data_IF_714968340694
#
_entry.id   IF_714968340694
#
_cell.length_a   1.000
_cell.length_b   1.000
_cell.length_c   1.000
_cell.angle_alpha   90.00
_cell.angle_beta   90.00
_cell.angle_gamma   90.00
#
_symmetry.space_group_name_H-M   'P 1'
#
loop_
_entity.id
_entity.type
_entity.pdbx_description
1 polymer ?
#
# COMPACT_ATOMS: atom_id res chain seq x y z
N UNK A 1 60.12 11.23 -18.29
CA UNK A 1 59.82 12.01 -16.98
C UNK A 1 58.47 11.48 -16.60
N UNK A 2 57.87 10.24 -16.04
CA UNK A 2 56.63 10.57 -15.23
C UNK A 2 56.82 10.60 -13.53
N UNK A 3 55.84 11.94 -13.32
CA UNK A 3 55.61 12.28 -11.67
C UNK A 3 54.48 11.19 -11.49
N UNK A 4 54.90 10.60 -10.55
CA UNK A 4 53.86 10.02 -9.34
C UNK A 4 53.46 10.69 -8.23
N UNK A 5 52.33 11.12 -7.84
CA UNK A 5 51.97 12.06 -7.00
C UNK A 5 51.51 10.65 -5.67
N UNK A 6 52.22 11.14 -4.18
CA UNK A 6 51.64 10.23 -3.34
C UNK A 6 50.31 10.64 -3.31
N UNK A 7 49.84 9.10 -2.92
CA UNK A 7 48.07 8.60 -1.87
C UNK A 7 48.59 9.39 -0.19
N UNK A 8 47.70 9.95 -0.01
CA UNK A 8 47.63 10.33 1.56
C UNK A 8 46.70 9.15 1.77
N UNK A 9 47.35 8.76 3.00
CA UNK A 9 46.49 7.44 3.88
C UNK A 9 45.97 8.21 5.03
N UNK A 10 44.46 8.16 5.16
CA UNK A 10 43.71 8.93 6.30
C UNK A 10 43.17 7.77 7.46
N UNK A 11 44.12 7.95 8.08
CA UNK A 11 44.02 7.09 9.57
C UNK A 11 42.74 7.76 10.57
N UNK A 12 41.85 6.63 10.39
CA UNK A 12 40.43 6.77 11.28
C UNK A 12 41.14 6.54 12.40
N UNK A 13 40.93 7.42 13.59
CA UNK A 13 41.23 7.28 14.95
C UNK A 13 39.55 6.62 15.74
N UNK A 14 39.45 5.44 16.01
CA UNK A 14 38.50 5.19 16.87
C UNK A 14 38.85 5.48 18.57
N UNK A 15 38.05 6.67 18.77
CA UNK A 15 38.29 6.75 20.24
C UNK A 15 37.22 6.04 20.71
N UNK A 16 37.88 5.12 21.47
CA UNK A 16 37.06 4.20 22.47
C UNK A 16 36.97 4.92 23.73
N UNK A 17 35.33 5.09 23.98
CA UNK A 17 34.89 5.72 25.10
C UNK A 17 34.45 4.47 26.05
N UNK A 18 35.29 4.34 27.21
CA UNK A 18 34.85 3.11 28.59
C UNK A 18 33.60 3.86 28.76
N UNK A 19 32.60 2.86 29.27
CA UNK A 19 31.91 2.98 30.34
C UNK A 19 30.21 3.57 29.58
N UNK A 20 29.52 2.96 28.89
CA UNK A 20 28.05 2.81 28.50
C UNK A 20 27.69 1.29 28.62
N UNK A 21 27.42 0.91 29.72
CA UNK A 21 26.28 -0.39 29.61
C UNK A 21 25.58 -0.03 28.89
N UNK A 22 25.79 -0.87 27.62
CA UNK A 22 24.67 -1.55 27.03
C UNK A 22 23.44 -2.53 27.47
N UNK A 23 22.56 -1.74 27.77
CA UNK A 23 21.57 -2.79 28.21
C UNK A 23 20.99 -3.58 27.25
N UNK A 24 20.67 -4.93 26.97
CA UNK A 24 20.77 -5.79 26.57
C UNK A 24 19.22 -5.29 25.26
N UNK A 25 19.92 -4.83 24.26
CA UNK A 25 19.38 -4.88 22.71
C UNK A 25 19.27 -5.48 22.26
N UNK A 26 19.74 -6.91 22.59
CA UNK A 26 19.98 -7.35 21.49
C UNK A 26 18.96 -8.71 21.59
N UNK A 27 18.33 -9.15 22.30
CA UNK A 27 17.47 -10.27 22.51
C UNK A 27 15.34 -9.74 21.82
N UNK A 28 15.47 -8.66 21.98
CA UNK A 28 13.85 -7.83 21.67
C UNK A 28 13.92 -8.17 19.55
N UNK A 29 14.30 -8.10 19.22
CA UNK A 29 14.28 -8.40 17.54
C UNK A 29 14.34 -9.97 17.45
N UNK A 30 15.32 -11.15 17.96
CA UNK A 30 15.09 -12.22 17.75
C UNK A 30 13.73 -13.21 18.40
N UNK A 31 13.40 -12.12 19.18
CA UNK A 31 12.02 -12.07 19.46
C UNK A 31 10.75 -12.42 18.96
N UNK A 32 10.95 -11.05 18.58
CA UNK A 32 9.87 -10.83 17.18
C UNK A 32 10.16 -11.74 16.34
N UNK A 33 10.75 -11.88 15.53
CA UNK A 33 11.57 -12.88 14.69
C UNK A 33 10.56 -14.37 14.92
N UNK A 34 11.13 -14.83 15.63
CA UNK A 34 10.46 -15.95 16.71
C UNK A 34 8.99 -16.22 16.66
N UNK A 35 7.93 -15.16 17.29
CA UNK A 35 7.09 -14.88 17.01
C UNK A 35 6.55 -14.78 16.03
N UNK A 36 6.57 -13.53 15.03
CA UNK A 36 6.68 -14.00 13.74
C UNK A 36 6.75 -15.57 12.80
N UNK A 37 7.65 -15.85 12.94
CA UNK A 37 7.84 -17.36 12.08
C UNK A 37 6.94 -18.28 12.44
N UNK A 38 6.19 -18.26 13.81
CA UNK A 38 5.53 -18.87 14.64
C UNK A 38 3.95 -18.98 13.95
N UNK A 39 4.01 -17.56 13.90
CA UNK A 39 2.03 -17.02 13.30
C UNK A 39 2.53 -17.57 11.65
N UNK A 40 3.74 -18.00 10.97
CA UNK A 40 3.54 -18.01 9.70
C UNK A 40 3.66 -19.24 9.32
N UNK A 41 4.27 -20.37 10.14
CA UNK A 41 4.18 -22.09 10.23
C UNK A 41 3.36 -22.24 10.17
N UNK A 42 1.58 -21.84 9.87
CA UNK A 42 0.34 -21.83 10.01
C UNK A 42 -0.12 -22.56 8.56
N UNK A 43 0.27 -22.39 7.89
CA UNK A 43 0.49 -22.46 6.32
C UNK A 43 1.37 -23.65 5.75
N UNK A 44 0.33 -24.20 5.09
CA UNK A 44 0.93 -25.67 4.13
C UNK A 44 1.19 -24.89 2.45
N UNK A 45 2.17 -25.33 2.39
CA UNK A 45 2.84 -24.83 1.10
C UNK A 45 3.21 -23.72 0.70
N UNK A 46 3.70 -23.10 0.14
CA UNK A 46 4.95 -21.68 -0.44
C UNK A 46 4.62 -20.57 0.16
N UNK A 47 4.11 -20.06 0.96
CA UNK A 47 4.01 -18.80 1.43
C UNK A 47 4.90 -17.76 1.58
N UNK A 48 4.55 -16.67 0.33
CA UNK A 48 5.77 -15.49 0.74
C UNK A 48 4.92 -14.03 1.41
N UNK A 49 5.82 -13.79 2.54
CA UNK A 49 5.13 -12.96 3.58
C UNK A 49 6.81 -11.77 3.43
N UNK A 50 5.56 -10.33 3.25
CA UNK A 50 6.86 -9.28 3.29
C UNK A 50 5.63 -8.38 4.27
N UNK A 51 6.89 -7.82 5.46
CA UNK A 51 6.22 -7.01 6.53
C UNK A 51 7.22 -5.47 6.47
N UNK A 52 6.77 -4.84 7.11
CA UNK A 52 7.36 -3.28 7.66
C UNK A 52 6.21 -2.64 8.40
N UNK A 53 6.86 -2.32 9.55
CA UNK A 53 6.53 -1.42 10.49
C UNK A 53 7.62 -0.27 11.04
N UNK A 54 6.91 0.61 11.20
CA UNK A 54 7.67 1.72 11.36
C UNK A 54 7.21 2.98 12.12
N UNK A 55 7.53 4.06 12.17
CA UNK A 55 6.69 5.82 12.75
C UNK A 55 6.42 6.17 11.22
N UNK A 56 6.03 7.81 11.50
CA UNK A 56 5.53 8.29 10.54
C UNK A 56 6.77 8.64 9.61
N UNK A 57 8.22 8.53 10.11
CA UNK A 57 9.12 8.90 9.47
C UNK A 57 10.57 7.99 9.69
N UNK A 58 11.44 8.50 9.11
CA UNK A 58 12.43 7.19 9.49
C UNK A 58 12.74 6.17 9.44
N UNK A 59 13.60 4.82 9.63
CA UNK A 59 13.72 3.60 9.93
C UNK A 59 12.43 3.15 10.24
N UNK A 60 12.65 1.80 9.63
CA UNK A 60 11.17 0.71 10.28
C UNK A 60 11.77 0.06 11.47
N UNK A 61 11.11 -0.11 12.56
CA UNK A 61 11.43 -0.86 13.78
C UNK A 61 11.42 -1.98 13.59
N UNK A 62 10.60 -2.81 12.04
CA UNK A 62 10.63 -4.43 11.98
C UNK A 62 10.76 -4.24 10.10
N UNK A 63 11.09 -5.02 9.47
CA UNK A 63 11.20 -5.07 8.15
C UNK A 63 11.68 -6.80 8.07
N UNK A 64 10.86 -7.25 7.39
CA UNK A 64 11.20 -8.98 6.75
C UNK A 64 10.83 -8.75 5.33
N UNK A 65 11.71 -9.42 4.22
CA UNK A 65 11.16 -9.38 2.68
C UNK A 65 10.64 -8.07 2.04
N UNK A 66 11.42 -6.83 2.64
CA UNK A 66 10.49 -5.46 3.01
C UNK A 66 10.72 -5.46 1.51
N UNK A 67 11.78 -5.40 0.55
CA UNK A 67 11.89 -5.21 -0.78
C UNK A 67 11.36 -6.08 -2.09
N UNK A 68 10.70 -7.43 -1.26
CA UNK A 68 10.14 -8.11 -2.23
C UNK A 68 8.78 -8.00 -2.87
N UNK A 69 8.94 -8.08 -4.41
CA UNK A 69 7.94 -7.73 -4.62
C UNK A 69 6.51 -8.68 -5.17
N UNK A 70 5.63 -8.15 -4.37
CA UNK A 70 4.09 -8.94 -3.91
C UNK A 70 3.22 -8.21 -4.99
N UNK A 71 1.99 -9.19 -4.91
CA UNK A 71 0.65 -8.43 -5.53
C UNK A 71 -0.35 -7.66 -4.41
N UNK A 72 -0.60 -6.34 -4.95
CA UNK A 72 -1.32 -5.23 -3.69
C UNK A 72 -2.32 -5.59 -3.50
N UNK A 73 -3.09 -6.02 -4.83
CA UNK A 73 -4.65 -6.40 -4.48
C UNK A 73 -5.35 -4.82 -5.01
N UNK A 74 -6.05 -4.57 -3.88
CA UNK A 74 -6.46 -2.93 -3.92
C UNK A 74 -5.87 -2.12 -2.38
N UNK A 75 -4.52 -2.30 -1.75
CA UNK A 75 -3.89 -1.73 -0.98
C UNK A 75 -3.43 -0.94 -1.36
N UNK A 76 -2.68 -1.03 -3.04
CA UNK A 76 -2.31 -0.01 -3.98
C UNK A 76 -3.18 1.08 -4.45
N UNK A 77 -4.79 1.17 -4.05
CA UNK A 77 -5.25 2.17 -4.69
C UNK A 77 -4.95 3.56 -3.42
N UNK A 78 -4.11 3.44 -2.28
CA UNK A 78 -3.62 4.67 -2.05
C UNK A 78 -2.72 5.26 -2.87
N UNK A 79 -2.11 4.48 -3.58
CA UNK A 79 -0.99 5.60 -4.42
C UNK A 79 -2.12 6.42 -5.56
N UNK A 80 -3.20 5.57 -6.12
CA UNK A 80 -3.73 5.64 -7.16
C UNK A 80 -4.49 7.21 -6.89
N UNK A 81 -4.82 7.01 -5.20
CA UNK A 81 -5.96 8.39 -4.53
C UNK A 81 -5.16 9.44 -4.80
N UNK A 82 -3.91 9.30 -4.10
CA UNK A 82 -2.03 10.82 -4.17
C UNK A 82 -2.49 10.79 -6.03
N UNK A 83 -2.51 10.29 -6.76
CA UNK A 83 -2.09 10.69 -8.26
C UNK A 83 -2.99 11.70 -8.95
N UNK A 84 -4.47 10.37 -8.11
CA UNK A 84 -5.89 11.55 -8.68
C UNK A 84 -6.02 12.46 -8.39
N UNK A 85 -5.92 12.75 -6.93
CA UNK A 85 -6.11 14.03 -6.47
C UNK A 85 -5.23 15.39 -6.36
N UNK A 86 -3.79 14.93 -6.60
CA UNK A 86 -2.72 15.46 -7.13
C UNK A 86 -3.14 16.14 -8.50
N UNK A 87 -3.38 15.43 -9.00
CA UNK A 87 -3.65 16.07 -11.16
C UNK A 87 -5.11 16.80 -11.25
N UNK A 88 -5.79 16.50 -10.12
CA UNK A 88 -7.10 17.39 -9.90
C UNK A 88 -7.59 17.97 -9.02
N UNK A 89 -6.38 18.60 -7.95
CA UNK A 89 -6.47 19.24 -6.85
C UNK A 89 -7.33 20.55 -6.57
N UNK A 90 -7.32 21.30 -8.36
CA UNK A 90 -8.54 22.50 -8.12
C UNK A 90 -9.64 22.24 -8.56
N UNK A 91 -10.28 21.21 -9.33
CA UNK A 91 -11.66 20.61 -9.36
C UNK A 91 -11.71 19.23 -9.03
N UNK A 92 -11.45 18.83 -7.55
CA UNK A 92 -12.08 17.91 -6.70
C UNK A 92 -13.48 17.67 -6.68
N UNK A 93 -14.25 18.83 -6.62
CA UNK A 93 -16.02 18.58 -6.68
C UNK A 93 -16.36 19.02 -8.11
N UNK A 94 -15.62 18.80 -9.02
CA UNK A 94 -16.24 19.18 -10.65
C UNK A 94 -16.44 17.36 -10.95
N UNK A 95 -17.45 17.37 -12.10
CA UNK A 95 -17.10 16.01 -12.36
C UNK A 95 -15.98 16.25 -13.34
N UNK A 96 -15.54 14.54 -13.00
CA UNK A 96 -14.70 14.16 -13.85
C UNK A 96 -14.59 14.27 -15.63
N UNK A 97 -13.58 14.80 -15.87
CA UNK A 97 -13.16 15.03 -17.32
C UNK A 97 -13.52 13.77 -18.11
N UNK A 98 -13.67 13.61 -19.07
CA UNK A 98 -14.11 12.72 -20.04
C UNK A 98 -14.20 11.42 -19.86
N UNK A 99 -15.37 11.44 -18.53
CA UNK A 99 -15.92 10.20 -17.91
C UNK A 99 -16.76 9.44 -18.79
N UNK A 100 -17.76 9.86 -19.60
CA UNK A 100 -18.76 9.69 -20.23
C UNK A 100 -17.62 8.36 -21.50
N UNK A 101 -16.68 8.65 -22.17
CA UNK A 101 -15.81 8.12 -22.91
C UNK A 101 -15.27 7.07 -22.57
N UNK A 102 -14.55 7.20 -21.36
CA UNK A 102 -14.02 6.71 -20.04
C UNK A 102 -15.50 5.08 -19.90
N UNK A 103 -16.58 5.89 -19.62
CA UNK A 103 -17.45 4.71 -19.07
C UNK A 103 -18.32 3.69 -20.86
N UNK A 104 -17.83 4.30 -21.95
CA UNK A 104 -17.90 3.46 -23.21
C UNK A 104 -17.73 2.09 -23.26
N UNK A 105 -18.36 1.57 -23.79
CA UNK A 105 -18.74 -0.19 -23.84
C UNK A 105 -16.90 -0.85 -24.16
N UNK A 106 -16.61 -0.09 -25.14
CA UNK A 106 -15.18 -0.59 -26.19
C UNK A 106 -14.41 0.00 -25.27
N UNK A 107 -14.03 1.08 -24.04
CA UNK A 107 -12.83 1.69 -23.50
C UNK A 107 -12.09 0.85 -22.48
N UNK A 108 -10.85 0.56 -22.16
CA UNK A 108 -10.29 -0.33 -22.07
C UNK A 108 -11.02 -0.27 -20.40
N UNK A 109 -11.10 0.62 -19.45
CA UNK A 109 -11.21 0.61 -17.81
C UNK A 109 -12.30 -0.05 -18.13
N UNK A 110 -13.47 -0.36 -18.76
CA UNK A 110 -14.44 -1.18 -18.70
C UNK A 110 -14.97 -2.24 -18.97
N UNK A 111 -14.45 -2.08 -21.22
CA UNK A 111 -14.16 -3.42 -21.68
C UNK A 111 -14.46 -5.04 -21.28
N UNK A 112 -13.61 -5.36 -20.08
CA UNK A 112 -13.49 -6.53 -19.51
C UNK A 112 -15.12 -7.23 -18.79
N UNK A 113 -15.78 -5.94 -18.62
CA UNK A 113 -16.63 -6.25 -17.85
C UNK A 113 -18.28 -6.62 -18.78
N UNK A 114 -19.23 -7.42 -17.87
CA UNK A 114 -20.35 -7.79 -19.11
C UNK A 114 -21.26 -6.74 -19.23
N UNK A 115 -22.13 -6.60 -20.07
CA UNK A 115 -23.34 -5.26 -20.77
C UNK A 115 -23.91 -5.00 -19.26
N UNK A 116 -24.11 -6.18 -18.31
CA UNK A 116 -24.84 -5.80 -17.02
C UNK A 116 -24.15 -4.99 -16.36
N UNK A 117 -22.76 -5.41 -16.01
CA UNK A 117 -22.06 -5.03 -15.18
C UNK A 117 -21.40 -3.50 -15.58
N UNK A 118 -21.26 -3.35 -16.96
CA UNK A 118 -21.47 -1.65 -17.59
C UNK A 118 -22.32 -1.15 -17.44
N UNK A 119 -23.47 -1.55 -17.56
CA UNK A 119 -24.87 -0.90 -16.72
C UNK A 119 -24.64 -0.18 -15.20
N UNK A 120 -24.66 -1.34 -14.50
CA UNK A 120 -24.38 -0.90 -12.56
C UNK A 120 -23.14 -0.02 -13.09
N UNK A 121 -22.02 -0.53 -12.94
CA UNK A 121 -20.70 0.80 -13.41
C UNK A 121 -21.31 2.09 -13.75
N UNK A 122 -21.66 2.06 -15.12
CA UNK A 122 -22.44 3.58 -15.61
C UNK A 122 -23.12 4.40 -14.22
N UNK A 123 -24.13 3.75 -13.92
CA UNK A 123 -25.58 4.02 -12.84
C UNK A 123 -24.75 4.71 -11.67
N UNK A 124 -23.34 3.96 -10.88
CA UNK A 124 -22.97 4.25 -9.64
C UNK A 124 -21.48 5.38 -10.27
N UNK A 125 -21.53 5.18 -11.15
CA UNK A 125 -20.37 6.84 -11.29
C UNK A 125 -20.46 7.66 -12.38
N UNK A 126 -21.91 7.51 -13.19
CA UNK A 126 -21.99 8.44 -14.66
C UNK A 126 -22.04 9.66 -13.32
N UNK A 127 -21.48 10.85 -13.84
CA UNK A 127 -21.57 12.17 -13.40
C UNK A 127 -20.61 12.62 -12.09
N UNK A 128 -20.40 11.37 -11.43
CA UNK A 128 -19.29 11.59 -10.55
C UNK A 128 -17.92 12.35 -10.19
N UNK A 129 -17.96 13.54 -9.73
CA UNK A 129 -16.37 14.23 -9.18
C UNK A 129 -15.48 13.31 -9.07
N UNK A 130 -14.30 13.93 -9.08
CA UNK A 130 -12.86 13.33 -8.60
C UNK A 130 -13.16 13.24 -7.20
N UNK A 131 -13.72 13.88 -6.35
CA UNK A 131 -13.67 14.01 -5.15
C UNK A 131 -14.70 11.85 -4.71
N UNK A 132 -15.61 11.98 -5.48
CA UNK A 132 -16.50 10.96 -4.86
C UNK A 132 -15.79 9.63 -6.04
N UNK A 133 -15.32 10.11 -7.01
CA UNK A 133 -14.23 8.68 -7.91
C UNK A 133 -13.49 8.37 -6.45
N UNK A 134 -12.56 9.32 -6.15
CA UNK A 134 -11.27 8.93 -4.77
C UNK A 134 -12.21 8.21 -3.79
N UNK A 135 -13.22 8.33 -3.31
CA UNK A 135 -13.74 8.49 -1.64
C UNK A 135 -14.46 6.94 -2.33
N UNK A 136 -15.43 6.80 -3.46
CA UNK A 136 -15.61 4.87 -3.93
C UNK A 136 -14.47 4.41 -3.94
N UNK A 137 -14.03 4.22 -4.69
CA UNK A 137 -12.37 3.66 -5.10
C UNK A 137 -11.64 3.44 -3.54
N UNK A 138 -11.45 4.31 -2.84
CA UNK A 138 -11.37 3.86 -0.96
C UNK A 138 -12.28 2.96 -0.32
N UNK A 139 -13.08 3.06 -0.56
CA UNK A 139 -14.60 2.38 0.20
C UNK A 139 -15.18 3.24 1.11
N UNK A 140 -14.55 4.41 1.31
CA UNK A 140 -15.21 5.46 2.04
C UNK A 140 -16.83 6.00 1.61
N UNK A 141 -17.08 5.43 0.42
CA UNK A 141 -18.24 5.88 0.33
C UNK A 141 -19.04 4.79 -0.59
N UNK A 142 -20.30 4.41 0.17
CA UNK A 142 -21.32 3.71 -0.33
C UNK A 142 -21.24 3.35 -1.48
N UNK A 143 -20.94 2.47 -2.07
CA UNK A 143 -21.03 1.39 -3.92
C UNK A 143 -21.27 -0.27 -3.68
N UNK A 144 -21.13 -1.06 -4.83
CA UNK A 144 -20.76 -2.23 -4.71
C UNK A 144 -19.55 -2.25 -4.95
N UNK A 145 -19.50 -3.54 -4.76
CA UNK A 145 -17.61 -4.03 -4.93
C UNK A 145 -17.25 -3.72 -6.45
N UNK A 146 -18.43 -4.22 -7.42
CA UNK A 146 -18.20 -3.47 -8.68
C UNK A 146 -17.71 -2.20 -9.23
N UNK A 147 -18.60 -1.02 -8.51
CA UNK A 147 -18.66 0.15 -8.81
C UNK A 147 -17.27 0.67 -8.26
N UNK A 148 -16.75 0.24 -6.93
CA UNK A 148 -15.83 0.53 -5.91
C UNK A 148 -14.30 -0.08 -6.71
N UNK A 149 -13.65 -1.11 -7.72
CA UNK A 149 -13.44 -1.57 -8.42
C UNK A 149 -13.13 -0.86 -9.82
N UNK A 150 -14.20 -0.45 -10.26
CA UNK A 150 -14.43 0.46 -11.70
C UNK A 150 -14.10 1.67 -11.27
N UNK A 151 -14.29 2.24 -10.12
CA UNK A 151 -13.62 3.95 -9.64
C UNK A 151 -12.25 3.63 -9.87
N UNK A 152 -11.59 2.48 -9.06
CA UNK A 152 -10.22 2.62 -9.67
C UNK A 152 -9.90 2.46 -11.00
N UNK A 153 -10.45 1.75 -12.74
CA UNK A 153 -10.38 1.93 -13.34
C UNK A 153 -10.25 3.09 -13.98
N UNK A 154 -11.57 4.22 -13.55
CA UNK A 154 -11.81 5.65 -14.14
C UNK A 154 -10.44 6.32 -13.89
N UNK A 155 -9.88 5.91 -12.59
CA UNK A 155 -8.89 6.74 -12.27
C UNK A 155 -7.62 6.13 -12.53
N UNK A 156 -7.02 5.33 -13.13
CA UNK A 156 -6.18 4.50 -14.16
C UNK A 156 -6.13 5.22 -15.41
N UNK A 157 -7.60 5.09 -15.80
CA UNK A 157 -8.29 5.98 -17.23
C UNK A 157 -6.96 7.15 -17.24
N UNK A 158 -8.26 8.12 -16.53
CA UNK A 158 -7.59 9.66 -16.37
C UNK A 158 -6.34 9.82 -16.05
N UNK A 159 -5.69 8.70 -15.51
CA UNK A 159 -3.99 9.33 -15.23
C UNK A 159 -2.92 8.12 -16.48
N UNK A 160 -4.03 8.59 -18.00
CA UNK A 160 -3.02 8.08 -19.00
C UNK A 160 -3.05 6.07 -18.78
N UNK A 161 -3.57 5.92 -18.13
CA UNK A 161 -4.04 4.41 -18.35
C UNK A 161 -2.98 3.38 -17.06
N UNK A 162 -2.09 2.56 -16.93
CA UNK A 162 -2.06 1.34 -16.07
C UNK A 162 -0.28 1.75 -16.44
N UNK A 163 0.25 2.20 -17.36
CA UNK A 163 1.65 3.29 -17.23
C UNK A 163 1.98 4.43 -17.46
N UNK A 164 0.79 5.43 -17.83
CA UNK A 164 0.61 6.77 -17.11
C UNK A 164 0.47 6.93 -15.57
N UNK A 165 -0.33 5.91 -15.31
CA UNK A 165 -0.41 6.04 -13.63
C UNK A 165 0.91 5.31 -12.75
N UNK A 166 1.42 4.29 -13.30
CA UNK A 166 2.96 3.72 -13.10
C UNK A 166 3.87 4.97 -12.97
N UNK A 167 4.23 5.53 -13.91
CA UNK A 167 5.06 7.08 -14.30
C UNK A 167 4.57 8.28 -13.19
N UNK A 168 3.08 8.26 -13.33
CA UNK A 168 2.82 9.86 -12.06
C UNK A 168 3.52 9.00 -10.68
N UNK A 169 2.83 7.83 -10.23
CA UNK A 169 3.28 6.89 -8.92
C UNK A 169 4.73 7.26 -8.62
N UNK A 170 5.98 6.82 -10.21
CA UNK A 170 6.94 6.68 -9.81
C UNK A 170 7.86 7.86 -9.45
N UNK A 171 7.75 8.73 -10.26
CA UNK A 171 7.95 10.73 -10.19
C UNK A 171 7.19 11.05 -9.07
N UNK A 172 6.45 10.76 -8.27
CA UNK A 172 6.32 11.72 -6.98
C UNK A 172 7.38 11.16 -5.95
N UNK A 173 7.69 10.26 -5.60
CA UNK A 173 8.84 9.95 -4.45
C UNK A 173 9.77 8.54 -5.19
N UNK A 174 10.92 9.07 -4.93
CA UNK A 174 11.78 7.79 -5.08
C UNK A 174 11.66 6.37 -4.69
N UNK A 175 10.87 6.44 -3.34
CA UNK A 175 10.32 5.62 -2.47
C UNK A 175 9.20 4.37 -3.03
N UNK A 176 8.81 4.90 -4.10
CA UNK A 176 7.63 4.84 -4.49
C UNK A 176 7.71 3.90 -6.10
N UNK A 177 9.12 4.03 -6.40
CA UNK A 177 10.15 3.45 -7.58
C UNK A 177 9.27 1.74 -7.76
N UNK A 178 9.49 1.30 -6.67
CA UNK A 178 8.77 -0.12 -7.16
C UNK A 178 7.41 -0.70 -7.15
N UNK A 179 6.70 0.15 -7.24
CA UNK A 179 4.82 0.54 -7.55
C UNK A 179 4.82 0.30 -8.93
N UNK A 180 4.21 -0.65 -9.17
CA UNK A 180 4.12 -1.06 -10.73
C UNK A 180 2.25 -1.58 -10.89
N UNK A 181 1.23 -0.16 -11.86
CA UNK A 181 0.20 -1.00 -12.21
C UNK A 181 0.50 -1.67 -13.59
N UNK A 182 -0.20 -2.74 -13.86
CA UNK A 182 0.09 -3.78 -14.77
C UNK A 182 -1.03 -3.58 -15.40
N UNK A 183 -2.35 -3.74 -14.69
CA UNK A 183 -3.98 -4.36 -15.34
C UNK A 183 -4.73 -2.83 -14.39
N UNK A 184 -6.26 -2.91 -15.30
CA UNK A 184 -7.08 -2.70 -14.62
C UNK A 184 -7.63 -3.45 -13.62
N UNK A 185 -8.42 -3.05 -12.42
CA UNK A 185 -9.07 -3.98 -11.44
C UNK A 185 -10.08 -5.23 -12.24
N UNK A 186 -9.77 -6.17 -11.52
CA UNK A 186 -10.85 -7.12 -12.22
C UNK A 186 -10.18 -7.21 -13.29
N UNK A 187 -9.60 -6.80 -14.48
CA UNK A 187 -9.34 -7.32 -15.86
C UNK A 187 -8.07 -8.95 -15.53
N UNK A 188 -8.23 -9.84 -16.53
CA UNK A 188 -7.38 -10.97 -16.88
C UNK A 188 -6.09 -10.89 -16.44
N UNK A 189 -5.65 -11.57 -14.75
CA UNK A 189 -4.35 -11.05 -14.46
C UNK A 189 -3.00 -12.25 -14.98
N UNK A 190 -3.28 -12.84 -16.16
CA UNK A 190 -2.85 -13.90 -16.79
C UNK A 190 -2.30 -13.17 -18.00
N UNK A 191 -2.79 -12.01 -18.71
CA UNK A 191 -2.31 -11.63 -19.69
C UNK A 191 -1.37 -10.50 -19.18
N UNK A 192 -1.11 -9.45 -18.03
CA UNK A 192 -0.14 -8.69 -17.71
C UNK A 192 0.41 -8.92 -16.70
N UNK A 193 -0.33 -9.98 -15.96
CA UNK A 193 -0.17 -9.60 -14.39
C UNK A 193 -0.53 -9.24 -13.37
N UNK A 194 -0.16 -9.35 -12.34
CA UNK A 194 -1.00 -8.53 -11.03
C UNK A 194 0.00 -6.70 -10.71
N UNK A 195 -0.99 -5.73 -10.55
CA UNK A 195 -0.21 -4.67 -9.80
C UNK A 195 0.44 -5.50 -8.47
N UNK A 196 1.65 -4.56 -8.36
CA UNK A 196 2.42 -5.07 -7.92
C UNK A 196 3.42 -4.11 -7.05
N UNK A 197 3.77 -4.23 -5.63
CA UNK A 197 4.33 -2.99 -5.03
C UNK A 197 5.53 -3.80 -3.84
N UNK A 198 6.74 -3.35 -3.39
CA UNK A 198 7.21 -4.27 -2.32
C UNK A 198 6.51 -3.24 -0.89
N UNK A 199 6.77 -4.04 0.21
CA UNK A 199 6.08 -3.92 1.20
C UNK A 199 6.64 -2.24 1.72
N UNK A 200 8.02 -1.87 1.35
CA UNK A 200 8.78 -1.41 2.01
C UNK A 200 7.65 0.45 1.17
N UNK A 201 7.76 0.31 -0.19
CA UNK A 201 6.92 1.07 -1.39
C UNK A 201 5.62 1.80 -0.95
N UNK A 202 4.57 0.40 -0.17
CA UNK A 202 3.44 0.77 0.31
C UNK A 202 3.71 1.56 1.58
N UNK A 203 4.48 1.14 2.76
CA UNK A 203 4.81 1.67 4.05
C UNK A 203 5.26 3.47 3.47
N UNK A 204 5.86 3.51 2.86
CA UNK A 204 6.40 5.08 2.40
C UNK A 204 5.52 6.06 1.91
N UNK A 205 4.47 5.22 1.09
CA UNK A 205 2.86 5.81 0.44
C UNK A 205 2.72 6.47 1.62
N UNK A 206 2.38 5.31 3.11
CA UNK A 206 1.66 5.68 4.06
C UNK A 206 2.21 6.62 4.76
N UNK A 207 3.31 6.59 5.05
CA UNK A 207 4.57 7.56 5.67
C UNK A 207 4.28 8.61 4.80
N UNK A 208 4.09 8.86 4.28
CA UNK A 208 3.82 10.23 3.05
C UNK A 208 2.93 10.90 3.85
N UNK A 209 1.14 10.01 3.66
CA UNK A 209 -0.03 10.47 4.25
C UNK A 209 0.04 10.86 5.68
N UNK A 210 0.66 10.14 6.41
CA UNK A 210 0.78 9.88 7.83
C UNK A 210 1.24 11.24 8.35
N UNK A 211 2.60 11.57 7.72
CA UNK A 211 3.46 12.87 7.74
C UNK A 211 2.63 14.17 7.75
N UNK A 212 1.60 14.03 6.64
CA UNK A 212 1.26 14.63 6.37
C UNK A 212 1.87 15.64 5.02
N UNK A 213 2.96 14.74 4.46
CA UNK A 213 4.42 15.45 3.11
C UNK A 213 4.21 14.79 2.15
N UNK A 214 3.31 14.82 1.37
CA UNK A 214 3.40 14.18 0.30
C UNK A 214 4.06 15.35 -0.72
N UNK A 215 4.87 14.41 -1.59
CA UNK A 215 5.98 15.52 -2.78
C UNK A 215 5.03 16.26 -3.31
N UNK A 216 5.44 17.78 -3.62
CA UNK A 216 4.71 18.15 -4.42
C UNK A 216 3.02 18.65 -4.34
N UNK A 217 2.66 17.98 -2.95
CA UNK A 217 1.41 18.88 -2.74
C UNK A 217 1.17 18.95 -1.80
N UNK A 218 0.21 20.22 -1.92
CA UNK A 218 -0.57 21.49 -0.43
C UNK A 218 -1.06 20.73 0.30
N UNK A 219 -0.78 21.44 1.83
CA UNK A 219 -1.63 20.35 3.04
C UNK A 219 -3.07 20.56 2.69
N UNK A 220 -3.88 20.89 2.07
CA UNK A 220 -5.04 21.25 1.71
C UNK A 220 -5.20 19.77 0.95
N UNK A 221 -4.85 19.44 -0.50
CA UNK A 221 -4.66 18.38 -1.09
C UNK A 221 -4.11 17.23 -0.34
N UNK A 222 -3.45 16.91 0.70
CA UNK A 222 -3.13 16.05 1.33
C UNK A 222 -4.32 15.66 2.35
N UNK A 223 -4.81 16.56 3.29
CA UNK A 223 -5.95 16.50 4.01
C UNK A 223 -6.98 16.25 3.33
N UNK A 224 -7.25 16.19 2.29
CA UNK A 224 -8.64 15.92 1.21
C UNK A 224 -8.23 14.46 0.89
N UNK A 225 -7.06 14.15 0.41
CA UNK A 225 -6.59 12.37 0.31
C UNK A 225 -6.71 12.18 1.50
N UNK A 226 -6.02 11.86 2.61
CA UNK A 226 -6.61 11.60 4.30
C UNK A 226 -8.27 11.35 4.34
N UNK A 227 -9.03 12.61 4.29
CA UNK A 227 -10.23 12.14 4.63
C UNK A 227 -11.22 11.54 3.78
N UNK A 228 -10.81 11.13 2.32
CA UNK A 228 -10.66 10.06 1.95
C UNK A 228 -11.09 8.67 2.10
N UNK A 229 -9.42 8.11 2.82
CA UNK A 229 -9.37 7.05 3.28
C UNK A 229 -10.13 6.26 4.57
N UNK A 230 -10.63 5.27 4.33
CA UNK A 230 -11.36 4.49 5.47
C UNK A 230 -10.27 4.46 7.22
N UNK A 231 -11.06 5.55 7.90
CA UNK A 231 -10.65 5.93 9.13
C UNK A 231 -11.58 5.06 10.01
N UNK A 232 -11.06 4.65 11.01
CA UNK A 232 -12.12 4.25 12.47
C UNK A 232 -11.11 4.13 13.74
N UNK A 233 -11.79 4.34 14.75
CA UNK A 233 -11.49 4.68 15.81
C UNK A 233 -11.00 3.30 16.62
N UNK A 234 -9.80 2.97 17.18
CA UNK A 234 -9.36 1.62 17.57
C UNK A 234 -8.77 1.69 19.50
N UNK A 235 -9.80 0.96 20.01
CA UNK A 235 -9.22 1.02 21.44
C UNK A 235 -7.68 0.96 21.56
N UNK A 236 -7.22 1.80 22.30
CA UNK A 236 -6.04 2.10 22.64
C UNK A 236 -4.88 2.60 21.69
N UNK A 237 -5.48 2.67 20.82
CA UNK A 237 -4.31 2.77 19.09
C UNK A 237 -5.08 3.85 18.25
N UNK A 238 -5.97 4.57 18.91
CA UNK A 238 -6.52 5.73 18.42
C UNK A 238 -6.80 5.52 16.81
N UNK A 239 -7.22 6.63 16.22
CA UNK A 239 -7.45 6.83 14.76
C UNK A 239 -6.80 5.59 13.88
N UNK A 240 -7.54 4.61 13.56
CA UNK A 240 -6.92 3.51 11.98
C UNK A 240 -7.20 3.95 11.01
N UNK A 241 -6.05 3.87 10.10
CA UNK A 241 -6.60 4.80 8.34
C UNK A 241 -5.75 3.46 7.77
N UNK A 242 -6.79 2.81 7.22
CA UNK A 242 -6.31 1.92 6.41
C UNK A 242 -7.20 1.39 4.97
N UNK A 243 -6.34 0.35 4.11
CA UNK A 243 -6.48 0.19 3.31
C UNK A 243 -5.77 -1.10 2.69
N UNK A 244 -6.94 -2.16 3.03
CA UNK A 244 -6.68 -3.31 2.30
C UNK A 244 -6.60 -3.85 1.05
N UNK A 245 -6.21 -5.16 0.76
CA UNK A 245 -6.20 -5.86 -0.47
C UNK A 245 -6.77 -7.10 -0.45
N UNK A 246 -7.44 -7.70 -1.41
CA UNK A 246 -7.82 -9.38 -1.25
C UNK A 246 -7.61 -9.52 -2.92
N UNK A 247 -7.04 -10.59 -3.40
CA UNK A 247 -7.13 -11.54 -4.40
C UNK A 247 -7.47 -12.80 -3.59
N UNK A 248 -8.50 -13.53 -4.39
CA UNK A 248 -8.80 -15.37 -3.99
C UNK A 248 -8.67 -15.71 -5.03
N UNK A 249 -7.95 -15.56 -6.43
CA UNK A 249 -6.83 -16.52 -7.57
C UNK A 249 -5.27 -17.20 -7.39
N UNK A 250 -4.90 -17.13 -7.96
CA UNK A 250 -3.67 -18.05 -7.17
C UNK A 250 -2.71 -16.64 -8.04
N UNK A 251 -1.47 -16.50 -7.08
CA UNK A 251 -1.69 -16.57 -5.83
C UNK A 251 -2.79 -15.77 -5.43
N UNK A 252 -3.45 -16.51 -4.34
CA UNK A 252 -4.19 -15.71 -2.96
C UNK A 252 -3.51 -14.93 -2.75
N UNK A 253 -3.88 -13.77 -2.53
CA UNK A 253 -3.13 -12.83 -1.93
C UNK A 253 -4.34 -11.78 -0.34
N UNK A 254 -3.58 -11.62 0.55
CA UNK A 254 -3.90 -10.60 0.90
C UNK A 254 -2.91 -9.73 1.81
N UNK A 255 -3.62 -8.37 2.00
CA UNK A 255 -2.62 -7.29 2.11
C UNK A 255 -3.35 -6.50 3.23
N UNK A 256 -2.33 -6.20 4.77
CA UNK A 256 -2.69 -5.43 5.33
C UNK A 256 -1.85 -4.06 5.38
N UNK A 257 -2.67 -3.10 5.35
CA UNK A 257 -1.96 -1.52 5.09
C UNK A 257 -2.80 -0.69 5.48
N UNK A 258 -1.80 0.57 6.51
CA UNK A 258 -2.42 1.71 7.20
C UNK A 258 -1.34 2.48 8.33
N UNK A 259 -1.70 2.92 9.25
CA UNK A 259 -1.41 3.78 9.84
C UNK A 259 -2.20 3.82 11.12
N UNK A 260 -2.06 4.16 11.83
CA UNK A 260 -2.84 4.40 13.56
C UNK A 260 -2.21 5.94 13.71
N UNK A 261 -2.62 6.81 14.74
CA UNK A 261 -2.55 7.92 15.19
C UNK A 261 -3.10 8.18 16.37
N UNK A 262 -2.48 8.51 17.51
CA UNK A 262 -2.73 8.32 18.73
C UNK A 262 -1.52 9.43 20.14
N UNK A 263 -1.97 10.02 20.41
CA UNK A 263 -1.41 10.75 21.21
C UNK A 263 0.05 11.56 21.34
N UNK A 264 -0.03 11.93 19.44
CA UNK A 264 1.19 12.77 18.86
C UNK A 264 1.68 11.67 18.08
N UNK A 265 1.83 10.07 18.65
CA UNK A 265 2.58 8.83 18.00
C UNK A 265 1.92 8.64 16.86
N UNK A 266 2.84 7.98 15.55
CA UNK A 266 2.09 7.60 14.56
C UNK A 266 2.54 6.63 14.17
N UNK A 267 2.04 5.51 14.18
CA UNK A 267 2.57 4.04 13.68
C UNK A 267 2.22 3.18 12.26
N UNK A 268 2.85 2.96 11.19
CA UNK A 268 2.82 3.00 9.98
C UNK A 268 2.76 1.35 9.89
N UNK A 269 2.28 0.42 9.11
CA UNK A 269 2.16 -0.85 9.18
C UNK A 269 1.95 -1.13 7.82
N UNK A 270 2.81 -2.35 7.25
CA UNK A 270 2.59 -2.91 5.70
C UNK A 270 2.68 -4.77 5.92
N UNK A 271 1.83 -5.59 6.24
CA UNK A 271 1.44 -6.59 5.98
C UNK A 271 1.36 -7.21 4.53
N UNK A 272 2.00 -8.69 3.78
CA UNK A 272 1.89 -8.44 2.43
C UNK A 272 2.00 -10.03 2.25
N UNK A 273 0.81 -10.86 2.59
CA UNK A 273 1.02 -12.44 2.39
C UNK A 273 0.31 -12.94 0.75
N UNK A 274 1.17 -13.75 0.21
CA UNK A 274 0.60 -14.26 -1.25
C UNK A 274 1.43 -15.88 -1.35
N UNK A 275 -0.04 -16.79 -1.44
CA UNK A 275 0.14 -18.11 -1.17
C UNK A 275 -0.19 -18.63 -2.59
N UNK A 276 0.84 -19.81 -2.80
CA UNK A 276 0.39 -20.24 -4.35
C UNK A 276 -0.94 -21.34 -3.88
N UNK A 277 -1.62 -21.71 -4.29
CA UNK A 277 -3.47 -22.19 -4.20
C UNK A 277 -2.82 -23.57 -3.81
N UNK A 278 -2.86 -23.95 -2.72
CA UNK A 278 -2.61 -25.81 -2.34
C UNK A 278 -3.56 -26.21 -3.25
N UNK A 279 -3.19 -27.34 -4.03
CA UNK A 279 -4.22 -28.24 -4.86
C UNK A 279 -5.59 -28.53 -3.96
N UNK A 280 -6.67 -28.54 -4.27
CA UNK A 280 -7.94 -28.81 -3.60
C UNK A 280 -8.70 -27.85 -2.79
N UNK A 281 -7.90 -26.84 -2.99
CA UNK A 281 -8.17 -25.51 -1.55
C UNK A 281 -8.65 -24.78 -2.67
N UNK A 282 -10.17 -23.93 -1.73
CA UNK A 282 -10.69 -23.03 -2.32
C UNK A 282 -9.68 -21.78 -2.23
N UNK A 283 -10.08 -21.15 -2.68
CA UNK A 283 -8.88 -19.65 -2.80
C UNK A 283 -9.74 -18.75 -1.98
N UNK A 284 -11.31 -18.68 -1.47
CA UNK A 284 -11.86 -18.12 -0.60
C UNK A 284 -11.42 -18.42 1.01
N UNK A 285 -11.52 -19.76 0.40
CA UNK A 285 -10.74 -20.22 2.57
C UNK A 285 -9.25 -20.09 2.62
N UNK A 286 -7.86 -19.93 1.44
CA UNK A 286 -7.00 -19.55 1.75
C UNK A 286 -6.70 -18.13 1.95
N UNK A 287 -8.07 -17.96 1.48
CA UNK A 287 -7.91 -15.55 1.47
C UNK A 287 -8.54 -15.38 3.04
N UNK A 288 -9.66 -16.45 3.20
CA UNK A 288 -9.65 -16.17 5.08
C UNK A 288 -8.49 -16.79 5.66
N UNK A 289 -7.99 -17.98 5.95
CA UNK A 289 -6.64 -17.58 6.50
C UNK A 289 -5.47 -16.87 6.15
N UNK A 290 -5.00 -16.59 5.05
CA UNK A 290 -4.37 -15.16 5.21
C UNK A 290 -4.91 -14.42 5.68
N UNK A 291 -6.19 -13.71 5.84
CA UNK A 291 -6.72 -12.54 6.48
C UNK A 291 -6.48 -12.77 8.64
N UNK A 292 -6.85 -13.91 8.79
CA UNK A 292 -6.55 -13.97 10.19
C UNK A 292 -5.08 -14.12 10.69
N UNK A 293 -4.13 -14.68 9.62
CA UNK A 293 -2.82 -14.40 9.72
C UNK A 293 -2.20 -12.98 9.62
N UNK A 294 -2.57 -12.05 8.74
CA UNK A 294 -2.43 -11.24 8.33
C UNK A 294 -2.92 -10.34 9.83
N UNK A 295 -3.83 -10.27 10.54
CA UNK A 295 -4.19 -9.73 11.43
C UNK A 295 -3.49 -9.81 12.73
N UNK A 296 -2.98 -11.05 13.07
CA UNK A 296 -2.24 -11.57 13.92
C UNK A 296 -1.11 -10.84 13.90
N UNK A 297 0.06 -10.47 12.43
CA UNK A 297 1.25 -10.04 12.23
C UNK A 297 1.05 -8.66 12.14
N UNK A 298 -0.29 -8.17 12.03
CA UNK A 298 -0.49 -6.55 11.98
C UNK A 298 -0.23 -6.60 13.56
N UNK A 299 -1.05 -6.95 14.47
CA UNK A 299 -1.05 -6.56 16.21
C UNK A 299 0.53 -7.05 16.76
N UNK A 300 1.12 -8.15 16.31
CA UNK A 300 2.37 -8.48 16.63
C UNK A 300 3.45 -7.15 16.68
N UNK A 301 3.09 -6.98 15.21
CA UNK A 301 4.03 -5.78 14.58
C UNK A 301 4.02 -4.28 15.15
N UNK A 302 2.57 -3.64 15.58
CA UNK A 302 2.01 -2.97 15.85
C UNK A 302 2.59 -2.70 17.50
N UNK A 303 1.98 -3.77 18.22
CA UNK A 303 2.32 -3.87 19.47
C UNK A 303 4.34 -3.84 19.78
N UNK A 304 5.07 -4.05 18.75
CA UNK A 304 6.53 -4.32 19.06
C UNK A 304 6.73 -2.71 18.98
N UNK A 305 6.44 -1.94 17.75
CA UNK A 305 6.34 -0.53 17.22
C UNK A 305 6.10 0.22 18.58
N UNK A 306 4.91 -0.03 19.56
CA UNK A 306 4.47 0.67 20.66
C UNK A 306 5.73 0.88 21.60
N UNK A 307 6.00 -0.34 21.85
CA UNK A 307 6.75 -0.78 23.01
C UNK A 307 8.25 -0.16 22.66
N UNK A 308 8.98 0.31 21.56
CA UNK A 308 10.10 0.69 20.83
C UNK A 308 9.85 2.64 20.58
N UNK A 309 8.15 3.37 20.61
CA UNK A 309 8.71 4.25 20.85
C UNK A 309 8.48 5.30 21.70
N UNK A 310 9.05 6.04 22.16
CA UNK A 310 8.97 6.61 24.01
C UNK A 310 8.11 7.82 23.59
#
# INVERSE_FOLDING_TARGET
MKFLKPLAAVAVVFVLVPGATIGRAGDAPARLDREIQQILKVHEGPLRAGLWVGGATGVPVYASEAEANLPTASAIKTAFLIELFARYADTLDRPAPGLDAILADDHPAVAHFTPAQRTEIRQGLSEATIRRIGRVMMGSANASNLVYNAAANVTTALLGGPEGLTQAIQRRDPAFAPIKVRRYMLADRRVRGDNEATPAALAAVLQRLAARKVPGLDPATVDAIRSAVIVKDEPGLGQHFRKNGDLASDPVTHVESGWFEAGGRTIVYTVMLAQANPKGQRGDEVLRQLGETAKRLTKTLVDAARDQTP
#
